data_IF_752739285876
#
_entry.id   IF_752739285876
#
_cell.length_a   1.000
_cell.length_b   1.000
_cell.length_c   1.000
_cell.angle_alpha   90.00
_cell.angle_beta   90.00
_cell.angle_gamma   90.00
#
_symmetry.space_group_name_H-M   'P 1'
#
loop_
_entity.id
_entity.type
_entity.pdbx_description
1 polymer ?
#
# COMPACT_ATOMS: atom_id res chain seq x y z
N UNK A 1 23.82 56.07 27.17
CA UNK A 1 22.92 54.56 27.23
C UNK A 1 23.71 53.69 27.34
N UNK A 2 23.74 52.41 27.84
CA UNK A 2 24.11 51.66 27.75
C UNK A 2 24.11 50.52 26.48
N UNK A 3 25.36 50.09 26.07
CA UNK A 3 25.66 49.34 24.82
C UNK A 3 25.65 47.59 25.20
N UNK A 4 25.85 47.75 26.52
CA UNK A 4 26.29 46.49 27.27
C UNK A 4 25.50 44.78 27.16
N UNK A 5 24.05 45.05 26.55
CA UNK A 5 22.87 44.27 27.22
C UNK A 5 22.84 43.54 26.16
N UNK A 6 23.41 44.40 24.63
CA UNK A 6 23.19 43.12 23.29
C UNK A 6 24.49 42.16 23.01
N UNK A 7 25.64 42.61 23.73
CA UNK A 7 26.92 41.72 23.51
C UNK A 7 26.62 40.65 24.59
N UNK A 8 26.02 40.69 25.78
CA UNK A 8 25.91 39.36 26.46
C UNK A 8 24.52 38.25 25.78
N UNK A 9 24.02 39.01 25.13
CA UNK A 9 22.95 38.05 24.36
C UNK A 9 23.13 37.59 23.24
N UNK A 10 23.82 37.74 22.31
CA UNK A 10 24.62 37.18 21.14
C UNK A 10 25.46 36.11 21.65
N UNK A 11 26.00 36.29 22.46
CA UNK A 11 27.01 35.31 23.05
C UNK A 11 26.60 34.25 23.32
N UNK A 12 25.56 34.18 24.05
CA UNK A 12 24.52 33.33 24.77
C UNK A 12 24.29 31.96 23.52
N UNK A 13 23.65 32.81 22.52
CA UNK A 13 23.20 32.62 21.42
C UNK A 13 24.14 31.89 20.75
N UNK A 14 25.64 32.37 20.78
CA UNK A 14 26.06 31.36 19.69
C UNK A 14 26.62 30.03 20.61
N UNK A 15 26.71 29.93 22.38
CA UNK A 15 26.84 29.35 22.69
C UNK A 15 26.21 28.15 22.94
N UNK A 16 24.90 28.31 22.66
CA UNK A 16 24.15 26.92 22.70
C UNK A 16 23.91 26.41 21.41
N UNK A 17 24.11 26.99 20.23
CA UNK A 17 24.62 26.46 18.94
C UNK A 17 25.85 25.71 18.79
N UNK A 18 27.04 25.91 19.46
CA UNK A 18 27.74 25.33 19.52
C UNK A 18 27.89 23.97 20.36
N UNK A 19 27.01 23.80 21.22
CA UNK A 19 27.06 22.28 22.04
C UNK A 19 26.10 21.52 21.40
N UNK A 20 25.63 21.88 20.50
CA UNK A 20 24.96 20.36 19.75
C UNK A 20 25.98 20.25 18.08
N UNK A 21 26.90 20.72 17.94
CA UNK A 21 27.44 20.51 17.00
C UNK A 21 28.77 19.92 17.87
N UNK A 22 29.15 19.00 19.30
CA UNK A 22 30.00 18.58 19.56
C UNK A 22 29.37 16.65 19.78
N UNK A 23 28.00 16.70 19.74
CA UNK A 23 27.59 15.36 19.11
C UNK A 23 27.96 14.59 18.35
N UNK A 24 28.64 13.45 19.21
CA UNK A 24 29.84 12.50 17.70
C UNK A 24 28.72 11.78 16.83
N UNK A 25 27.19 11.71 17.48
CA UNK A 25 26.00 10.68 16.50
C UNK A 25 25.58 12.04 15.55
N UNK A 26 25.22 13.39 15.76
CA UNK A 26 25.15 14.14 14.65
C UNK A 26 25.93 13.93 13.52
N UNK A 27 27.20 14.19 14.12
CA UNK A 27 28.11 13.85 12.82
C UNK A 27 28.52 12.33 12.24
N UNK A 28 27.99 11.55 12.31
CA UNK A 28 28.37 10.74 12.20
C UNK A 28 26.85 10.41 11.37
N UNK A 29 26.03 10.58 11.73
CA UNK A 29 24.88 10.65 11.10
C UNK A 29 24.66 11.25 9.81
N UNK A 30 25.21 12.35 9.89
CA UNK A 30 25.53 13.33 8.60
C UNK A 30 26.40 12.93 7.70
N UNK A 31 27.86 11.92 8.25
CA UNK A 31 28.77 11.12 7.00
C UNK A 31 27.75 10.01 6.98
N UNK A 32 26.81 9.49 7.46
CA UNK A 32 26.29 7.93 6.74
C UNK A 32 24.55 8.86 5.94
N UNK A 33 24.30 9.93 5.65
CA UNK A 33 23.26 10.58 4.72
C UNK A 33 24.24 10.75 3.55
N UNK A 34 25.47 11.30 3.63
CA UNK A 34 26.12 11.92 2.91
C UNK A 34 27.01 10.37 1.97
N UNK A 35 27.71 9.45 2.76
CA UNK A 35 27.89 7.83 2.14
C UNK A 35 26.31 7.25 1.26
N UNK A 36 25.34 7.84 1.47
CA UNK A 36 24.12 6.83 1.40
C UNK A 36 23.93 7.12 0.38
N UNK A 37 24.03 8.59 -0.06
CA UNK A 37 23.46 9.51 -1.38
C UNK A 37 24.11 8.79 -2.54
N UNK A 38 24.00 7.97 -3.21
CA UNK A 38 24.53 8.01 -4.62
C UNK A 38 23.89 9.19 -5.66
N UNK A 39 22.88 9.55 -5.25
CA UNK A 39 22.30 11.18 -6.42
C UNK A 39 22.64 12.08 -5.86
N UNK A 40 22.47 13.19 -7.09
CA UNK A 40 22.82 14.39 -7.18
C UNK A 40 22.16 15.33 -6.13
N UNK A 41 21.76 14.71 -5.47
CA UNK A 41 20.80 15.44 -4.43
C UNK A 41 21.78 16.01 -3.52
N UNK A 42 22.74 15.43 -2.91
CA UNK A 42 23.82 15.52 -2.18
C UNK A 42 25.08 16.19 -2.67
N UNK A 43 24.97 17.02 -4.43
CA UNK A 43 25.36 18.04 -4.40
C UNK A 43 25.26 19.35 -3.96
N UNK A 44 23.79 19.50 -3.90
CA UNK A 44 23.24 20.60 -3.69
C UNK A 44 23.09 20.90 -1.81
N UNK A 45 23.29 20.03 -0.86
CA UNK A 45 23.48 20.71 0.18
C UNK A 45 24.70 20.55 0.56
N UNK A 46 25.09 22.07 1.54
CA UNK A 46 26.33 22.05 2.13
C UNK A 46 26.02 20.98 3.78
N UNK A 47 27.52 20.38 3.48
CA UNK A 47 27.86 19.58 5.12
C UNK A 47 27.11 20.46 6.26
N UNK A 48 27.53 21.70 6.42
CA UNK A 48 26.54 22.40 7.47
C UNK A 48 24.82 22.21 7.91
N UNK A 49 24.40 22.13 6.42
CA UNK A 49 22.99 21.85 6.23
C UNK A 49 22.69 20.50 6.52
N UNK A 50 23.15 19.45 6.41
CA UNK A 50 23.06 17.74 6.47
C UNK A 50 23.09 17.83 8.23
N UNK A 51 24.41 18.45 8.86
CA UNK A 51 24.76 18.39 10.57
C UNK A 51 23.34 18.83 10.95
N UNK A 52 23.24 19.72 10.65
CA UNK A 52 21.42 21.14 11.42
C UNK A 52 20.65 19.98 11.19
N UNK A 53 20.52 19.24 9.74
CA UNK A 53 18.91 18.52 9.61
C UNK A 53 19.22 17.36 10.40
N UNK A 54 20.11 16.93 10.50
CA UNK A 54 20.72 15.53 11.53
C UNK A 54 20.30 15.64 12.49
N UNK A 55 20.98 17.18 13.21
CA UNK A 55 20.56 17.26 14.66
C UNK A 55 19.33 17.38 14.92
N UNK A 56 18.95 18.01 13.79
CA UNK A 56 17.14 18.31 14.35
C UNK A 56 16.16 16.93 14.06
N UNK A 57 16.82 15.98 13.43
CA UNK A 57 16.34 14.49 13.56
C UNK A 57 16.59 13.75 14.94
N UNK A 58 17.65 14.08 15.48
CA UNK A 58 17.82 13.74 16.71
C UNK A 58 16.94 13.94 17.91
N UNK A 59 17.14 15.71 17.94
CA UNK A 59 16.32 16.26 18.60
C UNK A 59 14.67 16.13 18.54
N UNK A 60 14.05 15.62 17.35
CA UNK A 60 12.62 15.33 17.48
C UNK A 60 12.49 13.84 17.50
N UNK A 61 13.27 12.81 17.02
CA UNK A 61 12.79 11.23 17.16
C UNK A 61 13.98 10.78 18.11
N UNK A 62 14.64 11.37 18.48
CA UNK A 62 15.58 10.34 19.38
C UNK A 62 17.21 9.80 18.52
N UNK A 63 17.95 9.98 19.01
CA UNK A 63 19.27 9.44 18.22
C UNK A 63 19.26 8.31 17.40
N UNK A 64 18.50 6.58 17.87
CA UNK A 64 18.22 5.71 17.41
C UNK A 64 17.58 5.48 16.28
N UNK A 65 16.32 6.70 16.47
CA UNK A 65 14.91 6.47 15.68
C UNK A 65 15.28 7.05 14.62
N UNK A 66 16.28 8.69 14.88
CA UNK A 66 17.07 9.53 13.83
C UNK A 66 17.93 8.84 12.81
N UNK A 67 18.84 7.89 13.09
CA UNK A 67 19.76 6.74 12.53
C UNK A 67 19.29 5.61 12.23
N UNK A 68 17.95 5.02 12.10
CA UNK A 68 17.17 4.17 11.32
C UNK A 68 16.61 5.12 10.33
N UNK A 69 16.67 5.89 10.45
CA UNK A 69 15.60 6.36 9.49
C UNK A 69 16.23 7.15 8.44
N UNK A 70 17.62 7.78 8.86
CA UNK A 70 18.68 8.15 7.54
C UNK A 70 19.21 6.81 6.94
N UNK A 71 19.82 5.36 7.67
CA UNK A 71 20.24 4.25 7.37
C UNK A 71 19.10 3.91 5.94
N UNK A 72 17.67 4.06 6.14
CA UNK A 72 16.59 3.74 5.06
C UNK A 72 16.23 5.03 4.16
N UNK A 73 16.58 6.20 5.05
CA UNK A 73 15.96 7.22 3.36
C UNK A 73 17.17 8.52 2.99
N UNK A 74 18.62 7.79 3.88
CA UNK A 74 19.27 8.64 3.09
C UNK A 74 19.44 10.60 3.56
N UNK A 75 20.11 11.08 2.87
CA UNK A 75 20.04 12.85 2.62
C UNK A 75 18.07 13.12 2.32
N UNK A 76 17.95 12.59 1.08
CA UNK A 76 16.43 12.76 1.00
C UNK A 76 15.51 13.13 2.16
N UNK A 77 15.41 12.00 3.35
CA UNK A 77 14.91 12.08 4.29
C UNK A 77 15.10 13.06 5.05
N UNK A 78 16.35 13.93 5.30
CA UNK A 78 17.12 14.96 6.02
C UNK A 78 16.45 16.28 5.54
N UNK A 79 16.57 16.23 3.88
CA UNK A 79 16.05 17.30 3.42
C UNK A 79 14.77 17.19 3.28
N UNK A 80 13.67 16.57 3.42
CA UNK A 80 12.50 16.30 3.33
C UNK A 80 12.18 16.90 4.57
N UNK A 81 12.76 16.64 6.12
CA UNK A 81 12.53 17.43 7.09
C UNK A 81 13.06 18.57 7.42
N UNK A 82 14.03 19.06 6.93
CA UNK A 82 14.18 20.57 6.50
C UNK A 82 13.33 21.19 5.95
N UNK A 83 12.34 20.86 4.69
CA UNK A 83 11.58 21.88 4.03
C UNK A 83 10.07 21.20 4.95
N UNK A 84 9.67 20.28 5.35
CA UNK A 84 8.52 20.08 5.62
C UNK A 84 8.32 20.28 7.03
N UNK A 85 9.50 20.23 7.81
CA UNK A 85 9.56 20.34 9.38
C UNK A 85 8.95 18.90 10.30
N UNK A 86 8.78 19.04 11.14
CA UNK A 86 9.12 18.39 12.53
C UNK A 86 7.69 17.31 12.15
N UNK A 87 6.91 17.31 11.32
CA UNK A 87 5.99 16.29 11.22
C UNK A 87 6.63 14.99 9.74
N UNK A 88 7.15 15.48 9.33
CA UNK A 88 7.81 14.30 8.45
C UNK A 88 8.32 13.64 9.48
N UNK A 89 9.41 14.27 9.96
CA UNK A 89 10.58 13.59 11.08
C UNK A 89 9.60 12.61 12.21
N UNK A 90 8.80 13.11 12.60
CA UNK A 90 8.04 12.18 13.72
C UNK A 90 6.72 10.82 12.92
N UNK A 91 6.60 11.53 11.39
CA UNK A 91 5.82 10.26 10.91
C UNK A 91 6.68 9.14 10.08
N UNK A 92 7.97 9.69 9.78
CA UNK A 92 9.16 8.77 10.01
C UNK A 92 9.46 7.94 11.11
N UNK A 93 9.71 8.68 12.42
CA UNK A 93 9.21 8.19 13.52
C UNK A 93 8.39 6.84 13.94
N UNK A 94 7.04 6.94 13.34
CA UNK A 94 6.19 5.86 13.62
C UNK A 94 6.32 4.66 13.04
N UNK A 95 6.73 5.26 11.19
CA UNK A 95 6.78 4.41 10.80
C UNK A 95 8.49 4.18 10.01
N UNK A 96 9.81 3.78 10.65
CA UNK A 96 10.93 3.64 10.23
C UNK A 96 11.17 3.42 8.45
N UNK A 97 10.60 1.65 8.53
CA UNK A 97 10.70 1.32 7.22
C UNK A 97 9.94 2.75 6.01
N UNK A 98 9.36 3.15 6.54
CA UNK A 98 8.75 4.66 5.42
C UNK A 98 9.88 5.78 4.78
N UNK A 99 10.77 5.71 6.30
CA UNK A 99 11.66 6.85 6.10
C UNK A 99 12.09 7.19 4.40
N UNK A 100 12.60 5.88 3.71
CA UNK A 100 12.78 6.41 2.47
C UNK A 100 11.52 7.03 1.42
N UNK A 101 10.47 6.58 1.37
CA UNK A 101 8.83 7.10 0.81
C UNK A 101 8.79 8.36 0.88
N UNK A 102 8.95 8.61 2.41
CA UNK A 102 8.84 9.79 3.24
C UNK A 102 10.13 10.53 2.74
N UNK A 103 10.95 10.63 2.41
CA UNK A 103 12.06 11.37 2.06
C UNK A 103 12.03 11.65 0.39
N UNK A 104 11.67 10.37 0.28
CA UNK A 104 11.26 10.78 -1.68
C UNK A 104 10.07 11.54 -2.20
N UNK A 105 9.14 11.37 -1.32
CA UNK A 105 7.66 12.00 -1.16
C UNK A 105 6.92 12.06 -0.31
N UNK A 106 7.88 13.01 0.75
CA UNK A 106 6.59 13.75 1.91
C UNK A 106 5.35 14.00 1.67
N UNK A 107 5.43 14.94 0.96
CA UNK A 107 3.42 15.17 0.93
C UNK A 107 2.71 14.00 0.64
N UNK A 108 2.92 13.52 -0.39
CA UNK A 108 2.38 12.46 -0.73
C UNK A 108 2.38 11.23 0.71
N UNK A 109 3.49 11.32 1.66
CA UNK A 109 3.35 10.82 2.58
C UNK A 109 2.97 11.01 4.03
N UNK A 110 2.62 12.29 4.33
CA UNK A 110 1.23 13.11 4.92
C UNK A 110 0.24 12.87 4.74
N UNK A 111 -0.18 12.91 3.57
CA UNK A 111 -1.34 12.48 2.75
C UNK A 111 -1.82 11.22 3.31
N UNK A 112 -0.81 10.53 2.46
CA UNK A 112 -1.37 8.64 3.30
C UNK A 112 -1.56 8.21 4.74
N UNK A 113 -0.24 8.92 5.44
CA UNK A 113 -0.45 8.52 7.01
C UNK A 113 -1.96 9.52 7.41
N UNK A 114 -1.85 10.54 6.66
CA UNK A 114 -3.40 11.48 7.13
C UNK A 114 -4.71 10.70 7.42
N UNK A 115 -4.68 9.92 5.89
CA UNK A 115 -5.82 9.68 5.13
C UNK A 115 -6.32 8.20 6.16
N UNK A 116 -5.51 7.48 5.80
CA UNK A 116 -4.91 6.18 5.96
C UNK A 116 -4.82 5.78 7.34
N UNK A 117 -3.76 5.93 7.93
CA UNK A 117 -3.01 5.77 9.53
C UNK A 117 -1.46 5.11 8.65
N UNK A 118 -0.70 4.61 10.02
CA UNK A 118 0.65 3.86 9.48
C UNK A 118 0.30 2.59 8.66
N UNK A 119 -0.50 1.91 8.86
CA UNK A 119 -0.48 0.69 7.69
C UNK A 119 -0.03 0.96 6.08
N UNK A 120 -0.59 1.92 5.91
CA UNK A 120 -0.73 2.34 4.61
C UNK A 120 0.68 2.91 4.29
N UNK A 121 1.87 3.66 5.03
CA UNK A 121 2.67 4.06 4.98
C UNK A 121 3.74 2.51 5.03
N UNK A 122 3.39 1.94 5.85
CA UNK A 122 4.46 0.81 5.62
C UNK A 122 4.15 -0.36 4.15
N UNK A 123 2.91 -0.36 3.76
CA UNK A 123 2.42 -1.37 2.36
C UNK A 123 2.92 -0.27 1.37
N UNK A 124 2.96 1.08 1.13
CA UNK A 124 3.50 2.17 -0.03
C UNK A 124 5.34 2.18 0.31
N UNK A 125 5.73 1.77 1.58
CA UNK A 125 7.05 1.68 1.70
C UNK A 125 7.85 0.06 0.94
N UNK A 126 6.76 -0.69 0.98
CA UNK A 126 7.39 -2.03 0.50
C UNK A 126 6.87 -2.57 -0.93
N UNK A 127 6.12 -2.13 -1.25
CA UNK A 127 5.24 -1.88 -2.45
C UNK A 127 4.42 -0.19 -3.03
N UNK A 128 5.71 0.41 -3.70
CA UNK A 128 5.52 1.58 -3.89
C UNK A 128 3.94 1.29 -4.90
N UNK A 129 3.03 2.33 -4.85
CA UNK A 129 1.82 2.31 -5.19
C UNK A 129 0.76 2.14 -4.98
N UNK A 130 0.67 1.05 -4.31
CA UNK A 130 -0.42 0.33 -3.94
C UNK A 130 -1.06 0.38 -2.48
N UNK A 131 -0.84 1.06 -1.70
CA UNK A 131 -1.57 1.79 -0.77
C UNK A 131 -2.94 2.25 -1.16
N UNK A 132 -3.14 3.00 -1.89
CA UNK A 132 -4.38 3.55 -2.45
C UNK A 132 -5.43 2.92 -3.21
N UNK A 133 -4.70 2.21 -3.54
CA UNK A 133 -4.99 0.76 -4.92
C UNK A 133 -5.28 0.23 -4.18
N UNK A 134 -4.53 -0.44 -3.31
CA UNK A 134 -5.49 -1.57 -1.99
C UNK A 134 -6.77 -0.94 -1.35
N UNK A 135 -7.00 0.38 -1.08
CA UNK A 135 -7.55 0.60 -0.52
C UNK A 135 -9.08 0.64 -1.39
N UNK A 136 -8.58 1.48 -2.30
CA UNK A 136 -9.67 1.68 -3.65
C UNK A 136 -10.28 0.45 -4.09
N UNK A 137 -9.59 -0.90 -3.94
CA UNK A 137 -10.28 -2.24 -4.45
C UNK A 137 -10.51 -3.46 -3.27
N UNK A 138 -9.52 -2.96 -2.05
CA UNK A 138 -10.01 -3.91 -1.15
C UNK A 138 -10.52 -3.68 0.16
N UNK A 139 -10.56 -1.97 0.41
CA UNK A 139 -11.34 -1.67 1.18
C UNK A 139 -10.00 -1.32 1.88
N UNK A 140 -10.22 -0.33 3.24
CA UNK A 140 -9.13 0.41 4.48
C UNK A 140 -9.05 -0.47 5.75
N UNK A 141 -9.56 -1.61 5.56
CA UNK A 141 -9.77 -2.99 6.53
C UNK A 141 -8.79 -3.56 5.85
N UNK A 142 -8.40 -3.66 4.87
CA UNK A 142 -6.93 -4.26 4.00
C UNK A 142 -5.47 -4.47 4.84
N UNK A 143 -5.65 -3.36 4.97
CA UNK A 143 -4.46 -2.21 4.75
C UNK A 143 -3.28 -3.33 6.31
N UNK A 144 -3.92 -3.38 7.25
CA UNK A 144 -2.95 -4.35 8.28
C UNK A 144 -2.42 -5.71 8.00
N UNK A 145 -3.30 -6.25 7.02
CA UNK A 145 -2.56 -7.39 6.94
C UNK A 145 -2.17 -7.08 5.54
N UNK A 146 -2.43 -6.24 4.63
CA UNK A 146 -1.45 -6.26 3.75
C UNK A 146 -0.21 -5.85 4.08
N UNK A 147 0.24 -4.57 4.84
CA UNK A 147 1.37 -4.10 5.65
C UNK A 147 2.01 -5.22 6.00
N UNK A 148 1.89 -6.76 6.71
CA UNK A 148 2.48 -7.93 6.50
C UNK A 148 2.91 -8.64 5.57
N UNK A 149 2.41 -8.23 4.39
CA UNK A 149 2.53 -9.51 2.76
C UNK A 149 3.54 -8.94 2.10
N UNK A 150 3.71 -10.14 1.36
CA UNK A 150 4.79 -9.73 0.52
C UNK A 150 4.65 -8.79 -0.45
N UNK A 151 5.56 -8.16 -0.90
CA UNK A 151 5.10 -7.30 -2.19
C UNK A 151 4.63 -7.55 -3.18
N UNK A 152 5.31 -8.88 -3.11
CA UNK A 152 4.61 -9.77 -4.96
C UNK A 152 3.19 -9.66 -4.52
N UNK A 153 2.73 -10.20 -3.55
CA UNK A 153 1.30 -10.97 -3.30
C UNK A 153 0.34 -9.81 -3.02
N UNK A 154 1.29 -8.86 -2.60
CA UNK A 154 0.27 -7.56 -2.20
C UNK A 154 -0.33 -7.36 -3.65
N UNK A 155 1.04 -6.93 -4.67
CA UNK A 155 0.74 -6.57 -6.21
C UNK A 155 -0.32 -7.30 -7.12
N UNK A 156 -0.42 -9.09 -6.41
CA UNK A 156 -1.08 -9.80 -7.19
C UNK A 156 -2.58 -9.86 -6.77
N UNK A 157 -2.72 -9.96 -5.80
CA UNK A 157 -4.22 -9.44 -5.01
C UNK A 157 -4.63 -8.45 -5.68
N UNK A 158 -4.08 -6.99 -5.61
CA UNK A 158 -4.71 -5.83 -6.04
C UNK A 158 -4.91 -6.34 -7.33
N UNK A 159 -3.86 -6.75 -8.02
CA UNK A 159 -4.39 -6.74 -9.35
C UNK A 159 -5.06 -7.87 -9.98
N UNK A 160 -5.79 -8.62 -9.08
CA UNK A 160 -6.61 -9.89 -9.09
C UNK A 160 -8.14 -9.05 -8.82
N UNK A 161 -8.14 -8.52 -8.06
CA UNK A 161 -9.02 -7.67 -7.17
C UNK A 161 -9.43 -6.31 -8.19
N UNK A 162 -8.73 -5.35 -9.39
CA UNK A 162 -9.11 -4.73 -10.28
C UNK A 162 -9.76 -5.93 -11.16
N UNK A 163 -10.08 -6.85 -11.58
CA UNK A 163 -10.32 -7.51 -12.73
C UNK A 163 -11.70 -8.33 -11.87
N UNK A 164 -12.06 -7.87 -11.04
CA UNK A 164 -12.91 -8.29 -10.41
C UNK A 164 -14.52 -7.92 -10.84
N UNK A 165 -14.99 -8.79 -11.60
CA UNK A 165 -16.23 -8.14 -12.17
C UNK A 165 -17.37 -7.85 -11.01
N UNK A 166 -17.43 -7.86 -9.99
CA UNK A 166 -17.66 -7.38 -8.81
C UNK A 166 -17.69 -6.73 -8.05
N UNK A 167 -18.08 -6.41 -6.63
CA UNK A 167 -17.75 -6.19 -5.10
C UNK A 167 -18.21 -7.73 -4.43
N UNK A 168 -19.11 -8.12 -4.77
CA UNK A 168 -19.04 -9.57 -3.93
C UNK A 168 -17.96 -10.21 -4.41
N UNK A 169 -16.96 -10.91 -5.74
CA UNK A 169 -16.15 -11.33 -6.57
C UNK A 169 -14.80 -10.43 -5.45
N UNK A 170 -14.73 -9.51 -5.20
CA UNK A 170 -13.86 -8.73 -4.56
C UNK A 170 -14.14 -9.17 -3.13
N UNK A 171 -14.97 -9.27 -2.30
CA UNK A 171 -14.50 -9.93 -0.51
C UNK A 171 -14.72 -11.39 -0.86
N UNK A 172 -15.15 -12.04 -1.58
CA UNK A 172 -14.95 -13.89 -2.15
C UNK A 172 -13.16 -13.58 -2.11
N UNK A 173 -12.27 -12.88 -3.35
CA UNK A 173 -11.31 -12.80 -3.20
C UNK A 173 -10.21 -12.70 -2.13
N UNK A 174 -10.67 -11.45 -1.53
CA UNK A 174 -9.58 -11.17 -0.30
C UNK A 174 -10.36 -11.96 1.16
N UNK A 175 -11.79 -12.62 1.04
CA UNK A 175 -11.93 -13.79 2.37
C UNK A 175 -11.23 -14.80 1.48
N UNK A 176 -10.56 -15.52 0.96
CA UNK A 176 -10.04 -16.61 0.47
C UNK A 176 -8.87 -16.23 0.28
N UNK A 177 -8.29 -14.84 0.34
CA UNK A 177 -6.78 -15.16 0.58
C UNK A 177 -6.32 -14.95 2.49
N UNK A 178 -7.35 -14.18 3.39
CA UNK A 178 -7.11 -14.20 4.43
C UNK A 178 -7.26 -15.20 4.93
N UNK A 179 -7.66 -16.87 4.56
CA UNK A 179 -7.63 -18.02 5.06
C UNK A 179 -6.60 -18.74 4.33
N UNK A 180 -5.90 -18.05 3.54
CA UNK A 180 -5.15 -19.58 3.08
C UNK A 180 -3.55 -18.78 2.24
N UNK A 181 -3.61 -17.39 2.30
CA UNK A 181 -2.25 -16.28 1.98
C UNK A 181 -2.30 -16.32 0.78
N UNK A 182 -0.42 -16.56 0.82
CA UNK A 182 -0.34 -16.51 -0.70
C UNK A 182 -0.27 -18.05 -1.55
N UNK A 183 -0.75 -19.23 -1.16
CA UNK A 183 -1.17 -20.20 -1.48
C UNK A 183 -2.27 -20.30 -2.46
N UNK A 184 -3.27 -19.56 -1.91
CA UNK A 184 -4.50 -19.62 -2.33
C UNK A 184 -4.31 -18.44 -4.09
N UNK A 185 -3.21 -17.36 -4.32
CA UNK A 185 -2.86 -16.91 -5.00
C UNK A 185 -2.14 -17.92 -6.30
N UNK A 186 -1.45 -18.74 -5.36
CA UNK A 186 -0.54 -19.84 -6.67
C UNK A 186 -1.03 -20.70 -7.37
N UNK A 187 -2.75 -21.30 -6.41
CA UNK A 187 -3.47 -22.10 -7.55
C UNK A 187 -3.98 -20.99 -8.33
N UNK A 188 -4.74 -20.05 -8.03
CA UNK A 188 -5.54 -19.13 -8.95
C UNK A 188 -3.85 -18.96 -10.12
N UNK A 189 -3.01 -18.66 -9.48
CA UNK A 189 -2.05 -18.18 -11.22
C UNK A 189 -1.84 -19.47 -12.12
N UNK A 190 -2.20 -21.18 -11.55
CA UNK A 190 -2.23 -21.75 -12.58
C UNK A 190 -3.70 -22.00 -13.34
N UNK A 191 -4.46 -21.23 -13.25
CA UNK A 191 -5.67 -21.11 -13.78
C UNK A 191 -5.80 -19.75 -14.69
N UNK A 192 -4.72 -18.91 -14.73
CA UNK A 192 -4.21 -17.64 -15.11
C UNK A 192 -5.53 -17.66 -16.91
N UNK A 193 -5.10 -19.00 -17.88
CA UNK A 193 -6.17 -19.13 -18.92
C UNK A 193 -7.52 -18.92 -18.66
N UNK A 194 -7.68 -19.34 -17.75
CA UNK A 194 -9.48 -19.26 -17.37
C UNK A 194 -9.72 -17.58 -16.26
N UNK A 195 -9.27 -17.08 -16.33
CA UNK A 195 -9.91 -15.75 -15.46
C UNK A 195 -9.52 -14.88 -17.00
N UNK A 196 -8.74 -14.86 -17.84
CA UNK A 196 -8.91 -13.99 -18.96
C UNK A 196 -10.00 -14.63 -19.88
N UNK A 197 -10.60 -15.87 -20.08
CA UNK A 197 -12.29 -16.40 -20.78
C UNK A 197 -13.00 -16.60 -20.22
N UNK A 198 -12.92 -16.88 -18.60
CA UNK A 198 -14.45 -17.05 -17.70
C UNK A 198 -14.40 -15.83 -17.04
N UNK A 199 -13.40 -14.46 -16.74
CA UNK A 199 -13.14 -13.99 -15.63
C UNK A 199 -12.93 -14.65 -14.02
N UNK A 200 -12.78 -13.99 -13.41
CA UNK A 200 -11.80 -13.84 -11.95
C UNK A 200 -12.94 -15.28 -11.26
N UNK A 201 -14.22 -14.82 -11.44
CA UNK A 201 -15.37 -15.16 -10.44
C UNK A 201 -15.44 -16.75 -10.54
N UNK A 202 -15.11 -16.88 -12.03
CA UNK A 202 -15.24 -18.57 -12.35
C UNK A 202 -13.89 -19.41 -11.78
N UNK A 203 -13.20 -18.63 -12.17
CA UNK A 203 -11.60 -18.83 -11.97
C UNK A 203 -11.54 -19.46 -9.80
N UNK A 204 -11.89 -18.49 -9.45
CA UNK A 204 -12.19 -18.49 -8.10
C UNK A 204 -13.40 -19.79 -7.52
N UNK A 205 -14.20 -19.89 -8.41
CA UNK A 205 -15.41 -21.23 -7.63
C UNK A 205 -14.64 -22.54 -8.17
N UNK A 206 -13.86 -22.52 -9.68
CA UNK A 206 -12.91 -23.92 -9.53
C UNK A 206 -11.63 -24.16 -8.97
N UNK A 207 -10.57 -22.92 -8.53
CA UNK A 207 -10.16 -23.44 -7.02
C UNK A 207 -10.44 -23.63 -5.57
N UNK A 208 -12.03 -23.61 -5.69
CA UNK A 208 -12.53 -23.79 -4.31
C UNK A 208 -13.33 -25.10 -4.21
N UNK A 209 -13.68 -25.54 -5.59
CA UNK A 209 -14.00 -27.11 -5.37
C UNK A 209 -13.18 -28.24 -5.82
N UNK A 210 -12.00 -27.37 -6.27
CA UNK A 210 -10.66 -28.37 -6.42
C UNK A 210 -10.96 -28.97 -7.92
N UNK A 211 -11.95 -28.55 -9.03
CA UNK A 211 -12.55 -29.51 -9.66
C UNK A 211 -11.54 -28.97 -10.73
N UNK A 212 -10.60 -29.95 -11.53
CA UNK A 212 -9.88 -29.77 -12.47
C UNK A 212 -10.15 -30.35 -13.73
N UNK A 213 -11.21 -30.76 -13.45
CA UNK A 213 -12.46 -31.35 -15.07
C UNK A 213 -13.00 -30.46 -15.37
N UNK A 214 -14.04 -29.30 -14.51
CA UNK A 214 -15.01 -28.58 -14.71
C UNK A 214 -14.57 -27.74 -16.24
N UNK A 215 -13.40 -27.78 -16.70
CA UNK A 215 -12.91 -26.40 -17.27
C UNK A 215 -13.98 -26.77 -18.86
N UNK A 216 -14.21 -28.36 -19.22
CA UNK A 216 -15.04 -28.53 -20.32
C UNK A 216 -16.54 -28.60 -20.35
N UNK A 217 -17.15 -28.67 -18.97
CA UNK A 217 -18.32 -28.49 -19.20
C UNK A 217 -19.10 -27.04 -18.93
N UNK A 218 -18.14 -25.79 -18.73
CA UNK A 218 -18.54 -24.85 -17.72
C UNK A 218 -19.47 -24.11 -18.81
N UNK A 219 -19.63 -24.08 -20.08
CA UNK A 219 -21.17 -23.36 -20.41
C UNK A 219 -22.47 -23.53 -19.90
N UNK A 220 -22.65 -24.92 -18.99
CA UNK A 220 -24.20 -25.44 -18.61
C UNK A 220 -24.34 -25.10 -17.19
N UNK A 221 -23.30 -25.49 -16.64
CA UNK A 221 -23.06 -25.56 -15.12
C UNK A 221 -22.85 -24.24 -13.83
N UNK A 222 -22.16 -23.20 -14.87
CA UNK A 222 -21.74 -22.05 -14.13
C UNK A 222 -22.40 -21.79 -13.10
N UNK A 223 -24.12 -21.48 -13.15
CA UNK A 223 -24.92 -20.50 -12.57
C UNK A 223 -24.94 -21.05 -11.11
N UNK A 224 -24.94 -22.19 -10.90
CA UNK A 224 -25.70 -23.15 -9.72
C UNK A 224 -24.23 -22.71 -8.98
N UNK A 225 -23.03 -22.92 -9.36
CA UNK A 225 -21.72 -23.09 -8.77
C UNK A 225 -21.23 -21.59 -7.98
N UNK A 226 -21.88 -21.28 -8.92
CA UNK A 226 -21.66 -19.70 -8.44
C UNK A 226 -22.70 -19.66 -7.12
N UNK A 227 -23.62 -19.68 -6.90
CA UNK A 227 -24.33 -19.92 -6.11
C UNK A 227 -24.25 -20.46 -4.66
N UNK A 228 -23.51 -21.91 -4.91
CA UNK A 228 -22.84 -22.80 -4.17
C UNK A 228 -22.11 -21.93 -3.55
N UNK A 229 -21.19 -20.85 -3.69
CA UNK A 229 -19.83 -20.44 -3.51
C UNK A 229 -20.15 -19.24 -2.33
N UNK A 230 -21.18 -18.64 -3.21
CA UNK A 230 -21.69 -17.20 -2.85
C UNK A 230 -22.78 -17.93 -1.39
N UNK A 231 -23.01 -18.88 -1.43
CA UNK A 231 -24.05 -19.34 -0.30
C UNK A 231 -23.25 -19.43 0.82
N UNK A 232 -22.16 -20.19 0.34
CA UNK A 232 -21.14 -20.68 1.46
C UNK A 232 -19.76 -19.42 1.91
N UNK A 233 -20.29 -18.33 1.45
CA UNK A 233 -19.27 -16.92 1.42
C UNK A 233 -20.19 -16.50 2.25
N UNK A 234 -21.66 -16.48 2.11
CA UNK A 234 -23.13 -15.06 1.98
C UNK A 234 -23.84 -15.41 3.41
N UNK A 235 -23.21 -16.70 4.68
CA UNK A 235 -23.90 -16.28 5.66
C UNK A 235 -24.00 -15.20 6.61
N UNK A 236 -23.97 -13.91 6.11
CA UNK A 236 -23.76 -12.56 6.75
C UNK A 236 -24.05 -11.22 5.72
N UNK A 237 -24.45 -11.46 4.22
CA UNK A 237 -24.69 -10.32 3.35
C UNK A 237 -26.02 -10.84 2.93
N UNK A 238 -27.41 -9.97 2.44
CA UNK A 238 -28.16 -10.30 2.29
C UNK A 238 -28.42 -11.05 0.81
N UNK A 239 -29.22 -12.19 0.55
CA UNK A 239 -29.44 -12.87 -0.78
C UNK A 239 -30.45 -12.23 -1.48
N UNK A 240 -30.81 -11.38 -1.42
CA UNK A 240 -32.01 -10.07 -2.33
C UNK A 240 -31.43 -9.88 -3.46
N UNK A 241 -30.50 -9.22 -3.24
CA UNK A 241 -29.44 -8.72 -4.54
C UNK A 241 -29.64 -9.48 -5.94
N UNK A 242 -28.80 -11.08 -5.84
CA UNK A 242 -28.57 -12.08 -6.38
C UNK A 242 -29.82 -12.41 -6.89
N UNK A 243 -30.77 -12.47 -6.72
CA UNK A 243 -31.99 -13.06 -7.36
C UNK A 243 -32.37 -12.23 -8.82
N UNK A 244 -32.32 -10.91 -7.88
CA UNK A 244 -33.21 -10.02 -8.99
C UNK A 244 -32.51 -9.35 -10.28
N UNK A 245 -30.76 -9.65 -10.17
CA UNK A 245 -30.12 -9.38 -11.47
C UNK A 245 -30.17 -10.90 -12.10
N UNK A 246 -29.81 -12.01 -11.29
CA UNK A 246 -29.88 -13.40 -12.44
C UNK A 246 -31.69 -13.23 -13.16
N UNK A 247 -32.34 -13.25 -12.25
CA UNK A 247 -34.00 -13.35 -13.05
C UNK A 247 -34.02 -12.30 -14.42
N UNK A 248 -33.27 -11.01 -14.18
CA UNK A 248 -33.37 -10.14 -15.51
C UNK A 248 -32.86 -10.56 -17.01
N UNK A 249 -31.70 -11.53 -16.10
CA UNK A 249 -30.67 -12.11 -17.25
C UNK A 249 -31.37 -12.93 -17.79
N UNK A 250 -31.98 -13.91 -17.35
CA UNK A 250 -32.86 -15.18 -17.78
C UNK A 250 -33.84 -14.91 -18.68
N UNK A 251 -34.43 -13.65 -18.17
CA UNK A 251 -35.74 -12.95 -19.15
C UNK A 251 -34.88 -12.95 -20.66
N UNK A 252 -33.54 -11.81 -20.12
CA UNK A 252 -33.31 -11.30 -21.77
C UNK A 252 -32.64 -12.30 -22.47
N UNK A 253 -31.95 -13.58 -22.07
CA UNK A 253 -31.71 -14.74 -23.03
C UNK A 253 -32.52 -15.34 -23.62
N UNK A 254 -34.26 -15.79 -22.44
CA UNK A 254 -35.13 -16.54 -23.41
C UNK A 254 -35.57 -15.32 -24.02
N UNK A 255 -35.96 -14.27 -24.23
CA UNK A 255 -36.57 -12.88 -25.43
C UNK A 255 -35.55 -12.83 -26.55
N UNK A 256 -34.28 -12.86 -25.98
CA UNK A 256 -33.61 -12.77 -27.60
C UNK A 256 -33.50 -14.32 -28.34
N UNK A 257 -33.82 -15.66 -27.68
CA UNK A 257 -33.66 -17.21 -28.00
C UNK A 257 -35.22 -16.84 -28.84
N UNK A 258 -35.95 -16.26 -28.39
CA UNK A 258 -37.67 -16.50 -28.85
C UNK A 258 -37.32 -15.71 -30.32
N UNK A 259 -36.66 -14.66 -30.40
CA UNK A 259 -36.79 -13.46 -31.84
C UNK A 259 -35.83 -14.18 -32.60
N UNK A 260 -35.27 -15.59 -32.69
CA UNK A 260 -34.38 -15.84 -33.70
C UNK A 260 -35.53 -16.27 -34.90
N UNK A 261 -35.37 -16.19 -36.05
CA UNK A 261 -36.04 -16.24 -36.93
C UNK A 261 -35.97 -17.76 -37.78
N UNK A 262 -36.57 -18.85 -37.67
CA UNK A 262 -36.78 -20.18 -37.84
C UNK A 262 -36.16 -20.04 -39.44
N UNK A 263 -35.40 -20.27 -39.91
CA UNK A 263 -34.77 -20.51 -41.39
C UNK A 263 -35.15 -21.69 -41.92
N UNK A 264 -36.18 -21.66 -42.99
CA UNK A 264 -36.65 -22.97 -43.06
C UNK A 264 -35.63 -23.47 -44.33
N UNK A 265 -36.04 -24.79 -44.39
CA UNK A 265 -34.83 -25.55 -45.60
C UNK A 265 -35.46 -25.02 -46.80
#
# INVERSE_FOLDING_TARGET
MKPTRHILFSSLMLLISASAWANPVVRRLAQQALQASADKAAATMSREAVELAAANAVRVMGSEAAERAVQRGGISFLQAGMHYGDDVLRTASRVPEAAGFVGASPEQALLLAKRYGDHALRLEARAPGMAELAVQRLGRESLPALAQTSPRDVTRLVGLAEKADSPATRDALWAAWKREGGAFLDRLDQHKALILTGGLTTSMILVADGVQDAVQDMPQKAPEAVLAFAQKLGSGISTSLIIVSSGALCLLAAWLWHRRPLKRP
#
